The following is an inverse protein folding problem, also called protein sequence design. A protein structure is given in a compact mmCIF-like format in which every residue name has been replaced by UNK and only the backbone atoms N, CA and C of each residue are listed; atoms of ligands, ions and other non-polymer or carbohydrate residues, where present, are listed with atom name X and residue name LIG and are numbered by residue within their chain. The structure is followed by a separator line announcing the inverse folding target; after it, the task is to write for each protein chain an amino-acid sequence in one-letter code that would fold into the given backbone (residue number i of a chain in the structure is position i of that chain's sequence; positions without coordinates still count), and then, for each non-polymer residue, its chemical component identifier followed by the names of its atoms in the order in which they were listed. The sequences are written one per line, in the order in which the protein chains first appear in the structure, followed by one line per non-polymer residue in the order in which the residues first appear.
data_IF_423160329097
#
_entry.id   IF_423160329097
#
_cell.length_a   1.000
_cell.length_b   1.000
_cell.length_c   1.000
_cell.angle_alpha   90.00
_cell.angle_beta   90.00
_cell.angle_gamma   90.00
#
_symmetry.space_group_name_H-M   'P 1'
#
loop_
_entity.id
_entity.type
_entity.pdbx_description
1 polymer ?
#
# COMPACT_ATOMS: atom_id res chain seq x y z
N UNK A 1 9.58 -32.79 -3.03
CA UNK A 1 10.19 -31.79 -3.39
C UNK A 1 9.84 -31.27 -3.40
N UNK A 2 9.71 -32.03 -3.16
CA UNK A 2 9.59 -30.65 -3.31
C UNK A 2 9.74 -30.21 -3.16
N UNK A 3 9.79 -30.80 -2.91
CA UNK A 3 9.40 -29.62 -2.96
C UNK A 3 9.52 -28.71 -3.07
N UNK A 4 9.23 -29.82 -2.82
CA UNK A 4 9.41 -29.10 -3.29
C UNK A 4 9.27 -28.31 -3.42
N UNK A 5 9.56 -28.63 -3.33
CA UNK A 5 9.13 -27.91 -3.69
C UNK A 5 9.56 -27.26 -3.93
N UNK A 6 9.05 -27.80 -3.74
CA UNK A 6 9.78 -26.28 -4.48
C UNK A 6 9.54 -26.29 -4.80
N UNK A 7 9.62 -27.16 -5.33
CA UNK A 7 9.74 -26.95 -5.07
C UNK A 7 9.75 -25.94 -5.81
N UNK A 8 9.86 -26.08 -5.83
CA UNK A 8 10.14 -25.63 -6.36
C UNK A 8 10.11 -25.26 -6.46
N UNK A 9 9.99 -25.19 -6.73
CA UNK A 9 10.46 -25.58 -7.63
C UNK A 9 10.23 -24.56 -7.70
N UNK A 10 10.06 -25.05 -7.87
CA UNK A 10 10.46 -25.03 -8.81
C UNK A 10 9.36 -24.65 -8.92
N UNK A 11 9.87 -25.07 -9.17
CA UNK A 11 8.63 -25.15 -10.36
C UNK A 11 7.95 -25.04 -9.05
N UNK A 12 7.47 -24.94 -10.04
CA UNK A 12 6.45 -24.49 -9.73
C UNK A 12 5.11 -24.20 -9.18
N UNK A 13 4.67 -24.55 -8.05
CA UNK A 13 3.42 -24.30 -7.02
C UNK A 13 3.61 -22.45 -6.89
N UNK A 14 2.52 -22.13 -6.59
CA UNK A 14 2.15 -20.66 -7.01
C UNK A 14 2.45 -20.84 -5.20
N UNK A 15 3.00 -19.50 -4.84
CA UNK A 15 3.30 -19.22 -3.05
C UNK A 15 1.44 -19.36 -2.45
N UNK A 16 1.91 -20.23 -1.58
CA UNK A 16 0.46 -20.37 -0.59
C UNK A 16 0.16 -18.48 -0.50
N UNK A 17 -1.20 -18.07 -0.24
CA UNK A 17 -1.57 -16.74 -0.04
C UNK A 17 -1.46 -16.90 1.88
N UNK A 18 -1.17 -15.82 2.44
CA UNK A 18 -1.17 -15.55 3.62
C UNK A 18 -2.40 -15.05 4.12
N UNK A 19 -2.97 -14.87 5.62
CA UNK A 19 -4.03 -14.08 5.68
C UNK A 19 -4.03 -12.33 5.93
N UNK A 20 -3.41 -12.31 5.78
CA UNK A 20 -3.03 -10.81 5.34
C UNK A 20 -3.20 -10.40 3.97
N UNK A 21 -2.67 -11.73 2.78
CA UNK A 21 -3.16 -11.15 1.52
C UNK A 21 -4.43 -11.43 1.01
N UNK A 22 -4.92 -12.63 1.70
CA UNK A 22 -6.64 -12.43 1.61
C UNK A 22 -7.25 -11.49 2.06
N UNK A 23 -7.12 -11.26 3.42
CA UNK A 23 -7.29 -9.77 3.33
C UNK A 23 -7.50 -8.38 2.87
N UNK A 24 -6.38 -8.27 2.40
CA UNK A 24 -6.38 -7.22 1.03
C UNK A 24 -6.44 -6.98 -0.03
N UNK A 25 -6.71 -8.60 -0.83
CA UNK A 25 -7.84 -8.94 -1.58
C UNK A 25 -9.39 -8.93 -1.40
N UNK A 26 -9.94 -8.65 -0.31
CA UNK A 26 -11.03 -8.47 0.09
C UNK A 26 -11.55 -7.15 0.33
N UNK A 27 -10.32 -6.50 0.67
CA UNK A 27 -10.84 -5.12 0.94
C UNK A 27 -10.68 -4.24 -0.12
N UNK A 28 -9.72 -4.97 -1.16
CA UNK A 28 -9.75 -4.70 -2.65
C UNK A 28 -11.04 -4.34 -3.23
N UNK A 29 -11.98 -5.45 -2.86
CA UNK A 29 -13.10 -5.59 -3.77
C UNK A 29 -14.35 -5.16 -3.02
N UNK A 30 -14.26 -5.02 -1.41
CA UNK A 30 -15.34 -4.18 -0.74
C UNK A 30 -15.29 -3.09 -0.71
N UNK A 31 -14.14 -2.40 -0.45
CA UNK A 31 -14.22 -0.79 -0.13
C UNK A 31 -14.43 -0.03 -1.03
N UNK A 32 -15.28 0.85 -0.88
CA UNK A 32 -15.68 1.76 -2.25
C UNK A 32 -14.22 2.62 -2.16
N UNK A 33 -13.85 2.85 -2.84
CA UNK A 33 -12.78 3.33 -3.26
C UNK A 33 -13.09 4.92 -4.03
N UNK A 34 -13.58 4.50 -5.13
CA UNK A 34 -13.84 6.16 -6.24
C UNK A 34 -14.79 6.73 -4.56
N UNK A 35 -15.18 6.21 -3.97
CA UNK A 35 -16.05 7.05 -3.12
C UNK A 35 -15.26 7.73 -2.49
N UNK A 36 -14.29 7.17 -1.69
CA UNK A 36 -14.26 7.90 -0.52
C UNK A 36 -12.89 8.74 -1.31
N UNK A 37 -12.68 8.70 -2.34
CA UNK A 37 -11.73 9.11 -3.18
C UNK A 37 -12.34 10.58 -3.88
N UNK A 38 -13.50 10.86 -3.89
CA UNK A 38 -14.35 11.97 -3.95
C UNK A 38 -14.66 12.76 -2.87
N UNK A 39 -14.31 12.48 -2.06
CA UNK A 39 -14.95 13.03 -0.60
C UNK A 39 -13.16 13.88 -0.19
N UNK A 40 -12.19 13.11 -0.23
CA UNK A 40 -11.29 13.44 -0.05
C UNK A 40 -10.61 14.67 -1.31
N UNK A 41 -10.66 14.39 -1.84
CA UNK A 41 -9.72 15.49 -3.38
C UNK A 41 -10.16 16.74 -3.28
N UNK A 42 -10.98 17.33 -2.39
CA UNK A 42 -10.93 18.69 -2.34
C UNK A 42 -9.75 19.38 -1.52
N UNK A 43 -9.39 18.33 -0.49
CA UNK A 43 -8.22 18.45 0.57
C UNK A 43 -7.29 17.76 0.33
N UNK A 44 -6.88 17.06 -0.69
CA UNK A 44 -5.61 16.71 -1.33
C UNK A 44 -4.24 17.36 -1.35
N UNK A 45 -3.56 17.62 -0.94
CA UNK A 45 -2.02 18.51 -1.81
C UNK A 45 -2.18 17.88 -3.49
N UNK A 46 -1.88 18.95 -3.90
CA UNK A 46 -2.09 19.25 -5.38
C UNK A 46 -0.56 19.14 -5.33
N UNK A 47 -0.17 18.53 -6.92
CA UNK A 47 1.07 18.62 -7.12
C UNK A 47 1.43 20.21 -6.92
N UNK A 48 2.89 20.00 -5.96
CA UNK A 48 3.38 21.58 -5.58
C UNK A 48 4.85 21.39 -6.94
N UNK A 49 5.78 22.34 -6.19
CA UNK A 49 6.92 22.36 -7.24
C UNK A 49 7.71 21.13 -6.74
N UNK A 50 8.37 20.30 -8.06
CA UNK A 50 9.47 19.95 -8.01
C UNK A 50 9.11 18.25 -7.84
N UNK A 51 7.87 18.13 -6.95
CA UNK A 51 7.88 16.44 -6.46
C UNK A 51 6.61 16.23 -6.95
N UNK A 52 6.18 15.35 -7.61
CA UNK A 52 5.19 14.70 -7.90
C UNK A 52 4.46 13.80 -6.72
N UNK A 53 3.17 14.21 -6.48
CA UNK A 53 2.40 13.96 -5.12
C UNK A 53 2.18 12.16 -5.63
N UNK A 54 2.55 11.56 -4.71
CA UNK A 54 1.57 9.92 -4.98
C UNK A 54 0.30 10.01 -5.04
N UNK A 55 -0.57 8.89 -6.17
CA UNK A 55 -1.61 8.74 -6.16
C UNK A 55 -2.76 9.10 -4.75
N UNK A 56 -3.90 9.84 -4.79
CA UNK A 56 -4.73 9.78 -3.66
C UNK A 56 -4.89 8.15 -3.53
N UNK A 57 -5.45 7.19 -4.33
CA UNK A 57 -5.94 5.97 -3.88
C UNK A 57 -4.37 5.50 -3.35
N UNK A 58 -3.43 5.60 -3.43
CA UNK A 58 -2.00 5.03 -2.92
C UNK A 58 -2.14 5.45 -0.96
N UNK A 59 -2.15 6.52 -0.92
CA UNK A 59 -1.78 7.28 0.21
C UNK A 59 -3.28 6.95 1.35
N UNK A 60 -4.06 6.70 0.30
CA UNK A 60 -5.70 6.51 1.02
C UNK A 60 -5.59 4.75 1.77
N UNK A 61 -4.97 3.83 0.54
CA UNK A 61 -4.57 2.59 0.91
C UNK A 61 -3.85 2.24 2.19
N UNK A 62 -2.22 3.37 2.02
CA UNK A 62 -1.20 3.30 2.98
C UNK A 62 -2.07 3.71 4.50
N UNK A 63 -3.10 4.85 4.60
CA UNK A 63 -3.88 5.17 5.40
C UNK A 63 -4.31 4.35 6.59
N UNK A 64 -5.42 3.30 5.21
CA UNK A 64 -6.28 2.73 5.71
C UNK A 64 -5.37 1.12 6.50
N UNK A 65 -4.25 0.87 5.60
CA UNK A 65 -3.32 0.06 6.45
C UNK A 65 -2.73 -0.03 7.18
N UNK A 66 -2.70 1.41 7.94
CA UNK A 66 -2.25 1.98 9.18
C UNK A 66 -3.17 1.73 9.99
N UNK A 67 -4.53 2.20 9.88
CA UNK A 67 -5.41 1.90 11.00
C UNK A 67 -5.82 0.18 10.71
N UNK A 68 -5.57 -0.89 10.12
CA UNK A 68 -5.87 -2.48 9.96
C UNK A 68 -4.77 -2.16 10.58
N UNK A 69 -3.54 -2.53 10.63
CA UNK A 69 -2.18 -3.16 11.33
C UNK A 69 -1.61 -2.29 12.44
N UNK A 70 -2.25 -1.61 12.65
CA UNK A 70 -1.69 -0.61 13.66
C UNK A 70 -0.52 -0.14 13.76
N UNK A 71 0.23 0.32 12.23
CA UNK A 71 1.37 0.95 11.81
C UNK A 71 1.43 2.67 12.50
N UNK A 72 2.57 2.89 12.70
CA UNK A 72 2.95 4.52 12.65
C UNK A 72 3.45 4.78 11.51
N UNK A 73 3.55 6.60 11.38
CA UNK A 73 4.41 6.39 10.30
C UNK A 73 5.29 5.75 9.77
N UNK A 74 6.34 6.14 10.46
CA UNK A 74 7.90 5.65 10.70
C UNK A 74 7.74 4.25 10.46
N UNK A 75 6.75 3.29 10.98
CA UNK A 75 6.48 2.23 10.87
C UNK A 75 5.99 1.40 9.63
N UNK A 76 5.07 2.28 9.05
CA UNK A 76 4.39 2.30 7.54
C UNK A 76 5.47 2.28 6.88
N UNK A 77 6.23 3.86 6.63
CA UNK A 77 7.48 3.50 5.90
C UNK A 77 7.94 2.30 5.93
N UNK A 78 8.60 2.10 7.08
CA UNK A 78 9.36 0.70 7.23
C UNK A 78 9.25 -0.74 6.62
N UNK A 79 7.93 -0.73 6.79
CA UNK A 79 7.45 -1.78 6.10
C UNK A 79 6.58 -2.06 4.76
N UNK A 80 6.42 -0.61 4.07
CA UNK A 80 6.30 -0.87 2.57
C UNK A 80 8.01 -0.86 2.16
N UNK A 81 8.73 -0.61 2.68
CA UNK A 81 10.18 -1.24 2.31
C UNK A 81 10.09 -2.37 2.02
N UNK A 82 10.11 -3.11 3.35
CA UNK A 82 10.54 -4.26 3.17
C UNK A 82 9.48 -5.80 2.95
N UNK A 83 8.03 -5.27 2.44
CA UNK A 83 6.76 -5.93 2.67
C UNK A 83 6.33 -6.35 1.10
N UNK A 84 6.79 -6.41 0.10
CA UNK A 84 6.43 -6.07 -1.40
C UNK A 84 4.95 -6.20 -1.68
N UNK A 85 3.98 -7.37 -0.71
CA UNK A 85 2.43 -7.55 -0.86
C UNK A 85 2.21 -5.94 -0.51
N UNK A 86 2.47 -5.08 0.61
CA UNK A 86 2.25 -4.04 1.06
C UNK A 86 2.34 -3.21 -0.22
N UNK A 87 3.17 -2.98 -0.66
CA UNK A 87 3.52 -2.06 -2.06
C UNK A 87 2.55 -2.41 -2.78
N UNK A 88 2.09 -3.64 -3.46
CA UNK A 88 1.47 -4.08 -4.55
C UNK A 88 0.23 -3.96 -4.22
N UNK A 89 -0.11 -4.04 -2.57
CA UNK A 89 -1.74 -3.19 -2.15
C UNK A 89 -2.01 -2.01 -2.66
N UNK A 90 -0.83 -1.43 -2.31
CA UNK A 90 -0.70 0.13 -2.62
C UNK A 90 -0.87 0.91 -3.94
N UNK A 91 -0.08 0.15 -4.74
CA UNK A 91 -0.08 0.43 -6.08
C UNK A 91 0.93 0.89 -6.30
N UNK A 92 1.77 1.06 -5.90
CA UNK A 92 3.29 1.45 -5.37
C UNK A 92 4.17 0.89 -5.92
N UNK A 93 4.63 1.29 -7.33
CA UNK A 93 6.09 0.46 -7.71
C UNK A 93 7.20 1.22 -7.56
N UNK A 94 8.30 0.46 -8.62
CA UNK A 94 9.44 1.32 -8.18
C UNK A 94 10.07 2.48 -8.51
N UNK A 95 9.11 2.47 -9.75
CA UNK A 95 8.91 4.16 -11.13
C UNK A 95 8.52 5.35 -9.84
N UNK A 96 8.23 5.15 -8.93
CA UNK A 96 8.04 6.16 -7.53
C UNK A 96 9.17 6.50 -6.93
N UNK A 97 10.65 6.27 -7.32
CA UNK A 97 12.22 6.09 -6.68
C UNK A 97 11.94 5.90 -5.36
N UNK A 98 11.03 4.68 -4.98
CA UNK A 98 10.80 4.20 -3.66
C UNK A 98 9.65 4.23 -3.08
N UNK A 99 9.40 4.14 -1.74
CA UNK A 99 7.82 4.20 -1.18
C UNK A 99 8.10 6.05 -0.33
N UNK A 100 7.02 5.91 0.34
CA UNK A 100 6.51 7.44 0.62
C UNK A 100 7.35 7.25 2.17
N UNK A 101 8.00 8.65 2.49
CA UNK A 101 8.44 8.24 3.70
C UNK A 101 7.55 8.84 4.77
N UNK A 102 8.42 8.96 6.08
CA UNK A 102 7.19 8.96 7.06
C UNK A 102 6.20 10.73 7.17
N UNK A 103 7.68 11.64 6.39
CA UNK A 103 6.75 13.03 6.66
C UNK A 103 5.54 13.29 5.31
N UNK A 104 5.80 12.09 4.43
CA UNK A 104 5.06 12.25 3.24
C UNK A 104 3.85 11.74 3.71
N UNK A 105 4.01 10.63 4.03
CA UNK A 105 2.80 9.65 4.67
C UNK A 105 1.53 10.68 5.64
N UNK A 106 2.36 11.45 6.58
CA UNK A 106 2.31 12.53 7.37
C UNK A 106 0.75 13.30 7.12
N UNK A 107 2.02 13.80 5.96
CA UNK A 107 1.31 15.10 5.56
C UNK A 107 0.04 14.61 4.73
N UNK A 108 -0.08 13.79 3.92
CA UNK A 108 -1.10 12.99 3.08
C UNK A 108 -2.35 12.48 4.03
N UNK A 109 -2.19 11.90 4.90
CA UNK A 109 -2.66 11.20 6.06
C UNK A 109 -3.52 12.33 6.33
N UNK A 110 -2.98 13.67 6.99
CA UNK A 110 -3.21 14.37 7.57
C UNK A 110 -4.92 14.79 6.99
N UNK A 111 -4.54 15.37 5.08
CA UNK A 111 -5.66 15.58 4.69
C UNK A 111 -6.95 14.61 4.13
N UNK A 112 -6.84 13.48 4.59
CA UNK A 112 -7.90 12.11 4.96
C UNK A 112 -8.06 12.55 5.76
N UNK A 113 -7.69 12.27 7.12
CA UNK A 113 -8.62 12.52 8.46
C UNK A 113 -9.24 13.57 8.49
#
# INVERSE_FOLDING_TARGET
MLQGRFSGMGGGKAPKKTRRAVFLDQMTAVVPWSRFEQLIVPHYPVAGRGRRPYPLRAMLKIHLMQQWFGLSDPAMEEALWETPLLREFAGIGLEFEGVPDETTIRVSVSAIR
#
